data_IF_996198618583
#
_entry.id   IF_996198618583
#
_cell.length_a   1.000
_cell.length_b   1.000
_cell.length_c   1.000
_cell.angle_alpha   90.00
_cell.angle_beta   90.00
_cell.angle_gamma   90.00
#
_symmetry.space_group_name_H-M   'P 1'
#
loop_
_entity.id
_entity.type
_entity.pdbx_description
1 polymer ?
#
# COMPACT_ATOMS: atom_id res chain seq x y z
N UNK A 1 -6.70 -24.36 16.30
CA UNK A 1 -6.81 -23.17 15.08
C UNK A 1 -7.55 -21.69 15.36
N UNK A 2 -8.82 -22.00 16.21
CA UNK A 2 -9.36 -19.99 16.16
C UNK A 2 -8.48 -19.88 17.31
N UNK A 3 -7.74 -20.09 18.25
CA UNK A 3 -6.65 -19.38 19.25
C UNK A 3 -5.58 -19.05 18.08
N UNK A 4 -4.76 -19.74 17.36
CA UNK A 4 -4.15 -19.49 16.41
C UNK A 4 -4.21 -17.67 15.74
N UNK A 5 -5.20 -17.90 15.38
CA UNK A 5 -6.06 -17.07 14.12
C UNK A 5 -6.04 -15.91 14.88
N UNK A 6 -6.80 -16.01 15.93
CA UNK A 6 -6.88 -14.80 17.02
C UNK A 6 -5.39 -14.14 17.63
N UNK A 7 -4.07 -14.59 17.59
CA UNK A 7 -2.84 -14.43 18.42
C UNK A 7 -2.11 -13.69 16.98
N UNK A 8 -2.62 -14.41 15.90
CA UNK A 8 -2.15 -13.57 14.70
C UNK A 8 -2.84 -12.19 14.54
N UNK A 9 -4.04 -12.14 14.20
CA UNK A 9 -4.62 -11.06 14.03
C UNK A 9 -4.29 -9.49 15.51
N UNK A 10 -4.16 -10.41 16.87
CA UNK A 10 -3.46 -9.87 17.60
C UNK A 10 -2.13 -9.11 17.14
N UNK A 11 -1.24 -9.46 17.14
CA UNK A 11 0.36 -8.96 16.56
C UNK A 11 -0.32 -8.31 15.20
N UNK A 12 -0.72 -8.42 14.33
CA UNK A 12 -1.30 -7.59 12.79
C UNK A 12 -1.38 -6.22 13.34
N UNK A 13 -2.50 -6.28 14.65
CA UNK A 13 -3.03 -5.38 14.63
C UNK A 13 -1.98 -4.33 15.49
N UNK A 14 -1.32 -4.83 16.52
CA UNK A 14 -0.46 -4.08 17.15
C UNK A 14 0.58 -3.71 16.60
N UNK A 15 1.15 -4.37 15.51
CA UNK A 15 2.16 -3.99 14.61
C UNK A 15 1.57 -2.72 13.71
N UNK A 16 0.29 -2.46 13.40
CA UNK A 16 -0.38 -1.60 12.55
C UNK A 16 -0.65 -0.36 13.34
N UNK A 17 -1.19 -0.65 14.88
CA UNK A 17 -1.22 0.39 16.08
C UNK A 17 0.30 1.07 16.37
N UNK A 18 1.41 0.71 16.48
CA UNK A 18 2.75 1.18 16.75
C UNK A 18 3.52 1.85 15.33
N UNK A 19 3.00 1.07 13.90
CA UNK A 19 2.92 1.89 13.22
C UNK A 19 2.34 3.34 12.49
N UNK A 20 1.16 2.81 12.99
CA UNK A 20 0.58 4.60 12.84
C UNK A 20 1.18 5.28 13.73
N UNK A 21 1.50 5.53 14.65
CA UNK A 21 2.13 6.22 15.83
C UNK A 21 3.02 6.64 15.21
N UNK A 22 4.27 6.11 14.82
CA UNK A 22 5.42 6.01 14.50
C UNK A 22 5.63 6.77 13.20
N UNK A 23 4.86 6.51 12.31
CA UNK A 23 4.69 6.84 10.89
C UNK A 23 3.81 8.30 10.78
N UNK A 24 2.80 8.59 11.49
CA UNK A 24 2.27 9.87 11.62
C UNK A 24 2.65 10.98 11.41
N UNK A 25 4.00 11.54 11.30
CA UNK A 25 4.78 12.40 11.23
C UNK A 25 4.98 12.58 10.03
N UNK A 26 4.66 11.34 9.24
CA UNK A 26 5.60 11.66 7.84
C UNK A 26 4.10 11.07 7.22
N UNK A 27 2.63 11.17 7.48
CA UNK A 27 1.83 11.33 6.99
C UNK A 27 1.36 10.08 6.51
N UNK A 28 2.43 8.78 6.83
CA UNK A 28 1.84 6.97 6.19
C UNK A 28 1.58 6.41 7.35
N UNK A 29 0.70 6.62 7.63
CA UNK A 29 -0.39 6.01 8.56
C UNK A 29 -1.05 5.03 8.28
N UNK A 30 -2.35 4.58 8.63
CA UNK A 30 -3.58 3.35 8.06
C UNK A 30 -2.84 2.29 7.40
N UNK A 31 -1.14 1.72 7.59
CA UNK A 31 -0.78 0.55 6.88
C UNK A 31 -0.68 1.07 5.23
N UNK A 32 -0.39 2.48 5.07
CA UNK A 32 0.03 3.25 3.42
C UNK A 32 1.60 2.72 3.83
N UNK A 33 2.05 2.59 4.73
CA UNK A 33 3.82 2.67 4.41
C UNK A 33 3.80 1.05 3.87
N UNK A 34 3.02 -0.11 4.02
CA UNK A 34 2.98 -1.12 2.90
C UNK A 34 2.88 -0.64 1.68
N UNK A 35 2.13 -0.27 1.53
CA UNK A 35 2.27 -0.54 -0.21
C UNK A 35 3.27 0.37 -0.58
N UNK A 36 4.00 1.47 -0.34
CA UNK A 36 5.29 2.45 -0.13
C UNK A 36 6.65 1.57 -0.58
N UNK A 37 6.69 0.79 0.45
CA UNK A 37 7.69 -0.37 0.61
C UNK A 37 7.18 -1.60 -0.59
N UNK A 38 6.37 -2.12 -1.08
CA UNK A 38 6.01 -2.94 -2.34
C UNK A 38 5.89 -2.21 -3.41
N UNK A 39 5.84 -1.06 -3.52
CA UNK A 39 6.42 -0.10 -4.96
C UNK A 39 7.45 0.02 -5.08
N UNK A 40 8.46 0.17 -4.06
CA UNK A 40 10.10 0.21 -4.07
C UNK A 40 10.50 -0.90 -4.37
N UNK A 41 9.79 -1.92 -4.04
CA UNK A 41 10.65 -3.57 -4.27
C UNK A 41 10.04 -3.59 -6.20
N UNK A 42 8.69 -3.26 -6.05
CA UNK A 42 8.52 -3.52 -7.47
C UNK A 42 7.79 -2.28 -8.70
N UNK A 43 9.02 -1.60 -8.95
CA UNK A 43 8.87 -0.23 -9.64
C UNK A 43 7.75 -0.65 -10.84
N UNK A 44 6.83 0.29 -11.35
CA UNK A 44 5.90 -0.22 -12.10
C UNK A 44 4.61 -0.85 -11.77
N UNK A 45 4.45 -1.37 -10.85
CA UNK A 45 3.48 -2.22 -10.34
C UNK A 45 2.28 -1.75 -10.92
N UNK A 46 1.42 -2.89 -11.35
CA UNK A 46 -0.10 -2.06 -11.42
C UNK A 46 -1.07 -2.43 -9.74
N UNK A 47 -1.63 -1.44 -10.17
CA UNK A 47 -2.83 -1.61 -8.51
C UNK A 47 -2.96 -2.70 -8.31
N UNK A 48 -3.73 -3.46 -9.00
CA UNK A 48 -4.36 -4.76 -8.84
C UNK A 48 -3.24 -5.62 -8.63
N UNK A 49 -2.07 -6.06 -9.13
CA UNK A 49 -1.10 -6.81 -8.38
C UNK A 49 -0.87 -6.29 -7.20
N UNK A 50 -0.75 -4.98 -7.05
CA UNK A 50 -0.13 -4.65 -5.58
C UNK A 50 -1.29 -4.45 -4.51
N UNK A 51 -2.68 -4.75 -4.70
CA UNK A 51 -3.47 -5.39 -4.44
C UNK A 51 -3.60 -6.84 -3.60
N UNK A 52 -3.48 -7.94 -4.65
CA UNK A 52 -3.00 -8.61 -4.58
C UNK A 52 -2.11 -9.57 -3.26
N UNK A 53 -1.02 -8.37 -3.95
CA UNK A 53 0.53 -8.74 -2.93
C UNK A 53 0.10 -8.33 -1.66
N UNK A 54 -0.48 -7.89 -1.50
CA UNK A 54 -0.49 -7.33 0.53
C UNK A 54 -1.76 -7.80 0.67
N UNK A 55 -2.48 -9.03 -0.54
CA UNK A 55 -4.29 -9.44 0.55
C UNK A 55 -4.64 -8.74 0.60
N UNK A 56 -5.27 -7.65 0.13
CA UNK A 56 -6.11 -6.32 0.41
C UNK A 56 -6.92 -6.46 -0.83
N UNK A 57 -8.11 -5.94 -0.64
CA UNK A 57 -9.43 -5.60 -1.62
C UNK A 57 -8.98 -4.75 -2.38
N UNK A 58 -9.20 -4.59 -3.87
CA UNK A 58 -9.29 -3.61 -4.56
C UNK A 58 -9.63 -2.41 -4.09
N UNK A 59 -10.94 -1.83 -3.21
CA UNK A 59 -11.04 -0.78 -2.86
C UNK A 59 -10.40 -0.39 -1.83
N UNK A 60 -10.16 -0.56 -0.81
CA UNK A 60 -9.05 -0.30 -0.16
C UNK A 60 -7.48 0.16 -0.60
N UNK A 61 -7.37 -0.90 -1.58
CA UNK A 61 -6.29 -0.37 -2.30
C UNK A 61 -5.94 0.71 -3.14
N UNK A 62 -7.24 1.14 -3.69
CA UNK A 62 -7.25 2.16 -4.94
C UNK A 62 -7.39 3.51 -4.09
N UNK A 63 -7.96 3.47 -2.71
CA UNK A 63 -8.18 4.50 -1.95
C UNK A 63 -6.94 5.02 -0.94
N UNK A 64 -5.82 3.70 -0.82
CA UNK A 64 -4.54 4.23 0.07
C UNK A 64 -3.57 5.04 -1.01
N UNK A 65 -3.48 4.16 -2.52
CA UNK A 65 -2.87 4.35 -3.65
C UNK A 65 -3.23 6.51 -3.85
N UNK A 66 -4.53 6.56 -4.24
CA UNK A 66 -5.11 7.43 -4.46
C UNK A 66 -4.35 8.48 -3.46
N UNK A 67 -4.67 8.22 -2.01
CA UNK A 67 -4.11 9.19 -1.57
C UNK A 67 -2.05 9.25 -1.06
N UNK A 68 -2.11 8.02 -1.14
CA UNK A 68 -0.07 8.49 -1.56
C UNK A 68 0.19 8.88 -2.60
N UNK A 69 -0.47 9.04 -3.13
CA UNK A 69 -0.34 10.04 -5.22
C UNK A 69 -0.58 11.48 -4.69
N UNK A 70 -1.42 11.97 -3.87
CA UNK A 70 -1.97 13.04 -3.19
C UNK A 70 -0.77 13.61 -2.29
N UNK A 71 -0.45 13.09 -1.64
CA UNK A 71 0.85 13.44 -0.77
C UNK A 71 2.49 12.98 -1.60
N UNK A 72 2.42 13.18 -2.71
CA UNK A 72 2.85 13.21 -3.00
C UNK A 72 4.49 11.82 -3.38
N UNK A 73 4.37 10.74 -2.69
CA UNK A 73 4.87 9.48 -2.26
C UNK A 73 4.96 8.98 -3.85
N UNK A 74 4.05 8.94 -4.47
CA UNK A 74 4.17 8.12 -5.92
C UNK A 74 3.84 9.07 -6.87
N UNK A 75 4.08 8.70 -7.79
CA UNK A 75 2.90 8.92 -9.07
C UNK A 75 2.63 7.49 -10.10
N UNK A 76 1.56 7.84 -10.86
CA UNK A 76 1.19 7.12 -11.83
C UNK A 76 1.60 7.54 -13.24
N UNK A 77 2.46 6.08 -13.74
CA UNK A 77 2.75 6.43 -15.25
C UNK A 77 1.05 5.67 -16.25
N UNK A 78 1.15 6.40 -17.08
CA UNK A 78 0.00 5.65 -18.13
C UNK A 78 1.33 4.55 -19.43
N UNK A 79 0.85 3.51 -19.12
CA UNK A 79 1.67 2.79 -20.09
C UNK A 79 1.63 2.98 -21.61
N UNK A 80 2.60 2.93 -22.12
CA UNK A 80 2.81 3.58 -23.69
C UNK A 80 2.22 2.63 -24.09
N UNK A 81 1.82 1.04 -24.55
CA UNK A 81 1.57 -0.18 -25.21
C UNK A 81 0.13 0.05 -24.69
N UNK A 82 -0.35 0.08 -23.68
CA UNK A 82 -1.81 0.60 -23.16
C UNK A 82 -2.50 1.58 -22.33
N UNK A 83 -3.03 2.38 -22.28
CA UNK A 83 -2.81 3.35 -21.40
C UNK A 83 -4.25 2.97 -20.61
N UNK A 84 -5.20 1.82 -20.83
CA UNK A 84 -6.04 1.55 -19.24
C UNK A 84 -5.16 1.18 -18.37
N UNK A 85 -3.86 0.71 -18.35
CA UNK A 85 -2.98 0.09 -17.36
C UNK A 85 -2.03 1.45 -17.10
N UNK A 86 -2.21 1.67 -16.10
CA UNK A 86 -1.64 2.63 -15.14
C UNK A 86 -0.39 1.77 -14.21
N UNK A 87 0.87 1.98 -14.30
CA UNK A 87 2.22 1.94 -13.70
C UNK A 87 2.27 2.40 -12.74
N UNK A 88 2.98 1.89 -11.09
CA UNK A 88 2.71 2.93 -10.17
C UNK A 88 4.51 2.48 -9.81
N UNK A 89 4.86 4.00 -9.18
CA UNK A 89 6.41 4.30 -9.01
C UNK A 89 6.21 5.44 -7.54
N UNK A 90 7.69 5.10 -6.81
CA UNK A 90 7.61 6.13 -5.60
C UNK A 90 8.37 7.73 -6.98
N UNK A 91 8.02 8.57 -6.00
CA UNK A 91 8.48 9.87 -7.07
C UNK A 91 9.63 10.47 -5.90
N UNK A 92 10.84 10.57 -6.89
CA UNK A 92 12.37 11.09 -6.02
C UNK A 92 11.81 12.09 -5.52
#
# INVERSE_FOLDING_TARGET
MKKILGEIGMIARALDSISNIEFKEYDLTKGQYLYIVRICENPGIIQEKLAEMIKIDRTTAARAIKKLEINGFIEKKEDTQNKKIKEVCVKE
#
